data_IF_961266955145
#
_entry.id   IF_961266955145
#
_cell.length_a   1.000
_cell.length_b   1.000
_cell.length_c   1.000
_cell.angle_alpha   90.00
_cell.angle_beta   90.00
_cell.angle_gamma   90.00
#
_symmetry.space_group_name_H-M   'P 1'
#
loop_
_entity.id
_entity.type
_entity.pdbx_description
1 polymer ?
#
# COMPACT_ATOMS: atom_id res chain seq x y z
N UNK A 1 -11.54 -5.08 -10.11
CA UNK A 1 -10.90 -3.53 -9.33
C UNK A 1 -11.61 -2.29 -9.44
N UNK A 2 -12.07 -1.88 -8.07
CA UNK A 2 -12.63 -0.62 -8.29
C UNK A 2 -12.08 0.80 -7.33
N UNK A 3 -11.49 1.85 -7.94
CA UNK A 3 -11.11 2.59 -7.29
C UNK A 3 -11.85 3.72 -5.84
N UNK A 4 -11.45 3.62 -4.73
CA UNK A 4 -12.33 3.95 -3.35
C UNK A 4 -11.84 5.54 -3.52
N UNK A 5 -12.71 6.47 -4.37
CA UNK A 5 -12.21 7.47 -3.75
C UNK A 5 -12.34 8.22 -2.98
N UNK A 6 -13.00 8.05 -2.13
CA UNK A 6 -13.45 8.55 -0.71
C UNK A 6 -12.33 8.02 0.46
N UNK A 7 -11.37 7.04 0.05
CA UNK A 7 -10.58 6.70 0.50
C UNK A 7 -10.72 5.11 1.43
N UNK A 8 -10.22 5.14 2.36
CA UNK A 8 -10.02 3.94 3.05
C UNK A 8 -10.40 3.44 4.52
N UNK A 9 -11.90 3.71 5.21
CA UNK A 9 -12.31 3.88 6.31
C UNK A 9 -11.84 2.30 7.38
N UNK A 10 -11.01 2.38 8.04
CA UNK A 10 -10.61 1.78 9.24
C UNK A 10 -11.07 1.95 10.37
N UNK A 11 -12.23 1.01 11.04
CA UNK A 11 -12.81 1.06 12.57
C UNK A 11 -11.85 0.98 13.37
N UNK A 12 -12.15 1.92 14.72
CA UNK A 12 -11.31 1.57 15.61
C UNK A 12 -11.15 -0.22 16.15
N UNK A 13 -9.91 -0.69 16.30
CA UNK A 13 -9.20 -2.11 16.48
C UNK A 13 -9.66 -2.84 15.21
N UNK A 14 -10.02 -2.51 14.04
CA UNK A 14 -10.12 -2.76 12.65
C UNK A 14 -8.64 -2.87 12.06
N UNK A 15 -8.09 -4.43 11.56
CA UNK A 15 -6.95 -4.17 11.07
C UNK A 15 -7.28 -4.75 9.31
N UNK A 16 -7.17 -3.82 8.39
CA UNK A 16 -7.42 -4.09 7.13
C UNK A 16 -5.90 -4.65 6.11
N UNK A 17 -6.10 -5.88 5.77
CA UNK A 17 -5.10 -6.62 5.00
C UNK A 17 -5.39 -6.11 3.38
N UNK A 18 -3.52 -5.28 3.34
CA UNK A 18 -3.59 -4.66 1.23
C UNK A 18 -2.90 -6.04 0.68
N UNK A 19 -3.75 -6.73 0.22
CA UNK A 19 -2.67 -8.10 -0.65
C UNK A 19 -3.92 -8.21 -1.52
N UNK A 20 -2.88 -8.78 -3.02
CA UNK A 20 -3.46 -9.50 -3.74
C UNK A 20 -4.59 -9.98 -4.01
N UNK A 21 -5.25 -9.68 -4.52
CA UNK A 21 -6.66 -10.24 -4.70
C UNK A 21 -8.10 -9.68 -3.58
N UNK A 22 -7.30 -8.84 -3.00
CA UNK A 22 -8.20 -7.83 -2.57
C UNK A 22 -8.11 -6.43 -2.32
N UNK A 23 -8.04 -6.01 -1.17
CA UNK A 23 -8.26 -4.66 -1.51
C UNK A 23 -6.36 -4.21 -1.41
N UNK A 24 -5.64 -2.91 -2.26
CA UNK A 24 -4.49 -3.04 -2.76
C UNK A 24 -4.40 -0.87 -2.77
N UNK A 25 -3.13 -0.87 -2.93
CA UNK A 25 -2.63 0.50 -3.22
C UNK A 25 -2.50 0.09 -4.91
N UNK A 26 -2.70 1.17 -5.68
CA UNK A 26 -2.29 1.44 -6.83
C UNK A 26 -1.54 2.49 -7.47
N UNK A 27 -0.28 2.90 -7.50
CA UNK A 27 0.48 3.71 -8.23
C UNK A 27 0.19 4.31 -9.63
N UNK A 28 -0.22 5.45 -9.87
CA UNK A 28 -0.35 5.92 -11.11
C UNK A 28 0.74 6.70 -11.39
N UNK A 29 0.68 6.91 -12.72
CA UNK A 29 1.54 8.07 -13.05
C UNK A 29 3.10 8.27 -12.34
N UNK A 30 3.84 7.17 -12.42
CA UNK A 30 4.73 6.98 -11.76
C UNK A 30 6.50 7.10 -12.66
N UNK A 31 6.75 8.62 -12.15
CA UNK A 31 7.85 9.31 -13.01
C UNK A 31 9.29 8.24 -13.58
N UNK A 32 9.28 7.31 -12.63
CA UNK A 32 10.05 6.11 -12.70
C UNK A 32 9.46 5.01 -12.85
N UNK A 33 9.74 3.80 -13.58
CA UNK A 33 9.76 2.04 -13.29
C UNK A 33 10.44 1.81 -11.85
N UNK A 34 9.62 0.91 -10.97
CA UNK A 34 9.90 0.33 -9.72
C UNK A 34 11.11 -1.25 -10.50
N UNK A 35 12.05 -0.88 -9.97
CA UNK A 35 13.24 -1.85 -10.10
C UNK A 35 13.35 -2.79 -8.74
N UNK A 36 13.09 -3.44 -9.19
CA UNK A 36 13.23 -5.06 -7.84
C UNK A 36 14.52 -5.47 -6.80
N UNK A 37 13.73 -4.97 -5.41
CA UNK A 37 14.75 -5.01 -4.66
C UNK A 37 15.07 -3.49 -3.97
N UNK A 38 14.38 -2.50 -5.04
CA UNK A 38 14.34 -0.86 -4.25
C UNK A 38 13.21 -1.56 -3.33
N UNK A 39 13.49 -0.06 -2.88
CA UNK A 39 12.26 0.63 -1.48
C UNK A 39 11.72 1.91 -2.05
N UNK A 40 10.12 2.06 -2.10
CA UNK A 40 9.44 2.73 -2.63
C UNK A 40 9.47 3.68 -1.24
N UNK A 41 9.64 5.07 -0.97
CA UNK A 41 8.81 5.66 -0.06
C UNK A 41 8.03 6.46 -0.05
N UNK A 42 6.71 5.85 0.50
CA UNK A 42 5.48 6.56 0.78
C UNK A 42 5.08 7.66 2.02
N UNK A 43 4.10 8.19 1.60
CA UNK A 43 3.73 8.66 3.22
C UNK A 43 1.97 8.59 3.25
N UNK A 44 1.60 7.61 3.76
CA UNK A 44 -0.08 6.96 3.94
C UNK A 44 -0.27 8.52 4.69
N UNK A 45 -1.54 8.88 4.65
CA UNK A 45 -2.28 10.14 4.95
C UNK A 45 -3.07 9.26 5.73
N UNK A 46 -3.41 9.33 7.28
CA UNK A 46 -4.77 9.23 8.14
C UNK A 46 -5.23 10.38 8.31
N UNK A 47 -6.64 10.23 8.54
CA UNK A 47 -7.31 11.43 9.01
C UNK A 47 -7.03 12.01 10.46
N UNK A 48 -7.12 10.60 11.59
CA UNK A 48 -7.07 11.01 12.39
C UNK A 48 -5.50 10.67 13.02
N UNK A 49 -4.62 9.74 12.60
CA UNK A 49 -3.52 9.69 12.96
C UNK A 49 -2.29 10.78 12.07
N UNK A 50 -3.02 11.44 11.28
CA UNK A 50 -1.94 12.03 10.67
C UNK A 50 -1.16 11.47 8.94
N UNK A 51 0.26 12.24 8.67
CA UNK A 51 0.79 11.46 8.08
C UNK A 51 2.05 10.30 8.66
N UNK A 52 1.69 9.44 8.37
CA UNK A 52 3.18 7.96 8.46
C UNK A 52 4.02 7.58 7.21
N UNK A 53 5.22 8.25 7.36
CA UNK A 53 5.89 7.43 6.16
C UNK A 53 6.29 5.83 6.35
N UNK A 54 6.53 5.23 5.32
CA UNK A 54 6.88 4.24 4.88
C UNK A 54 7.43 3.56 4.10
N UNK A 55 8.36 2.69 3.64
CA UNK A 55 8.47 2.26 3.03
C UNK A 55 8.51 1.07 2.14
N UNK A 56 7.82 0.55 1.21
CA UNK A 56 7.64 -0.42 0.63
C UNK A 56 8.71 -1.04 -0.34
N UNK A 57 9.14 -1.95 -0.17
CA UNK A 57 9.96 -2.44 -1.00
C UNK A 57 9.41 -3.02 -2.10
N UNK A 58 10.04 -3.12 -3.66
CA UNK A 58 9.85 -3.57 -4.86
C UNK A 58 10.01 -5.11 -4.68
N UNK A 59 8.34 -5.89 -5.24
CA UNK A 59 9.19 -7.41 -5.11
C UNK A 59 9.16 -7.49 -6.79
N UNK A 60 9.56 -9.29 -7.25
CA UNK A 60 8.88 -9.48 -7.93
C UNK A 60 7.65 -9.55 -8.81
N UNK A 61 7.19 -9.39 -9.46
CA UNK A 61 5.87 -9.49 -10.18
C UNK A 61 4.82 -10.75 -10.11
N UNK A 62 3.89 -10.97 -9.14
CA UNK A 62 4.19 -11.94 -8.66
C UNK A 62 3.81 -12.85 -7.32
N UNK A 63 5.43 -12.21 -6.68
CA UNK A 63 5.24 -11.89 -5.25
C UNK A 63 4.40 -11.98 -4.40
N UNK A 64 3.43 -12.82 -3.59
CA UNK A 64 2.34 -12.11 -2.30
C UNK A 64 3.43 -11.80 -1.43
N UNK A 65 3.63 -10.90 -0.94
CA UNK A 65 4.03 -10.67 0.73
C UNK A 65 3.53 -11.62 1.83
N UNK A 66 3.96 -12.48 2.22
CA UNK A 66 3.45 -13.40 3.19
C UNK A 66 3.26 -12.33 4.49
N UNK A 67 2.20 -12.50 5.16
CA UNK A 67 2.10 -11.82 5.94
C UNK A 67 3.12 -11.97 7.51
N UNK A 68 4.16 -10.61 7.43
CA UNK A 68 5.13 -10.86 8.80
C UNK A 68 4.57 -10.68 9.87
N UNK A 69 4.58 -12.18 10.02
CA UNK A 69 4.45 -12.15 11.58
C UNK A 69 5.41 -11.42 12.81
#
# INVERSE_FOLDING_TARGET
MRALKEGLAIAAGETIALAPGGKHLMFFGVAEPFEEGASVAVTLTFEHAGAVEAALAVLSSGATQAEQK
#
